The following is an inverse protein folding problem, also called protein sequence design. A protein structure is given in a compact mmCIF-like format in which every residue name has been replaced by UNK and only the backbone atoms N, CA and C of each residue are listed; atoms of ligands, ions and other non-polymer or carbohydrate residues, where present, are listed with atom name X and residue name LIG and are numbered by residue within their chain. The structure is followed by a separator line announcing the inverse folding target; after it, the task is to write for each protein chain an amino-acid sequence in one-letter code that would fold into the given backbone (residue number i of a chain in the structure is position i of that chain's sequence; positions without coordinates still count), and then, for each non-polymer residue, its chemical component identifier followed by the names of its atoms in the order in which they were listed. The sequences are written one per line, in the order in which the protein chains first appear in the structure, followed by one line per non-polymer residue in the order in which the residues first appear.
data_IF_233564473306
#
_entry.id   IF_233564473306
#
_cell.length_a   1.000
_cell.length_b   1.000
_cell.length_c   1.000
_cell.angle_alpha   90.00
_cell.angle_beta   90.00
_cell.angle_gamma   90.00
#
_symmetry.space_group_name_H-M   'P 1'
#
loop_
_entity.id
_entity.type
_entity.pdbx_description
1 polymer ?
#
# COMPACT_ATOMS: atom_id res chain seq x y z
N UNK A 1 -7.43 8.93 -4.24
CA UNK A 1 -7.65 8.41 -2.46
C UNK A 1 -7.84 6.59 -3.30
N UNK A 2 -7.26 5.76 -2.76
CA UNK A 2 -7.67 4.44 -2.58
C UNK A 2 -8.39 3.35 -2.12
N UNK A 3 -8.51 3.87 -0.78
CA UNK A 3 -9.55 3.65 0.36
C UNK A 3 -9.44 4.11 1.48
N UNK A 4 -10.83 3.83 1.85
CA UNK A 4 -11.19 3.97 3.55
C UNK A 4 -11.20 2.85 4.78
N UNK A 5 -11.11 2.72 5.48
CA UNK A 5 -11.43 1.78 6.90
C UNK A 5 -10.77 1.64 7.53
N UNK A 6 -11.21 1.05 8.29
CA UNK A 6 -10.26 0.40 9.55
C UNK A 6 -9.69 -0.93 9.57
N UNK A 7 -8.29 -0.52 10.51
CA UNK A 7 -7.15 -1.74 10.54
C UNK A 7 -7.75 -2.82 11.21
N UNK A 8 -8.15 -4.22 10.70
CA UNK A 8 -8.35 -5.14 11.33
C UNK A 8 -7.13 -6.50 11.58
N UNK A 9 -6.39 -6.04 11.00
CA UNK A 9 -4.98 -7.39 11.19
C UNK A 9 -3.63 -6.62 10.31
N UNK A 10 -2.73 -7.15 11.34
CA UNK A 10 -1.34 -6.53 11.29
C UNK A 10 0.02 -7.66 11.27
N UNK A 11 0.25 -7.93 10.33
CA UNK A 11 1.21 -9.26 10.52
C UNK A 11 2.44 -8.30 10.10
N UNK A 12 3.76 -8.52 11.03
CA UNK A 12 4.87 -8.11 10.58
C UNK A 12 5.80 -9.16 11.71
N UNK A 13 7.27 -9.34 10.71
CA UNK A 13 7.96 -10.12 10.92
C UNK A 13 9.41 -9.43 10.36
N UNK A 14 10.86 -9.67 10.68
CA UNK A 14 12.34 -9.07 10.72
C UNK A 14 12.85 -10.04 9.70
N UNK A 15 12.90 -10.03 8.63
CA UNK A 15 13.34 -10.78 7.44
C UNK A 15 14.78 -10.26 6.92
N UNK A 16 15.53 -10.81 7.80
CA UNK A 16 17.07 -10.10 7.80
C UNK A 16 17.17 -8.40 7.97
N UNK A 17 17.57 -7.50 7.26
CA UNK A 17 17.63 -6.63 7.43
C UNK A 17 16.15 -5.22 7.44
N UNK A 18 15.01 -6.49 7.09
CA UNK A 18 13.92 -5.13 6.79
C UNK A 18 12.74 -5.40 7.31
N UNK A 19 11.65 -4.62 7.49
CA UNK A 19 10.70 -5.13 8.47
C UNK A 19 9.21 -5.42 7.34
N UNK A 20 9.03 -6.80 7.26
CA UNK A 20 8.01 -7.07 6.25
C UNK A 20 6.77 -7.50 7.05
N UNK A 21 5.61 -7.39 5.84
CA UNK A 21 4.75 -7.80 6.38
C UNK A 21 3.36 -7.25 5.72
N UNK A 22 2.26 -7.46 6.55
CA UNK A 22 1.04 -6.91 5.63
C UNK A 22 -0.22 -6.31 6.61
N UNK A 23 -0.97 -5.80 6.31
CA UNK A 23 -2.30 -4.60 6.46
C UNK A 23 -3.41 -5.15 6.47
N UNK A 24 -4.21 -5.59 7.07
CA UNK A 24 -5.95 -5.71 6.16
C UNK A 24 -6.65 -4.75 6.81
N UNK A 25 -7.02 -3.96 6.07
CA UNK A 25 -8.25 -3.08 6.26
C UNK A 25 -9.62 -3.17 5.51
N UNK A 26 -10.60 -3.57 6.66
CA UNK A 26 -12.15 -3.23 6.87
C UNK A 26 -12.38 -1.97 5.67
N UNK A 27 -12.97 -1.90 4.59
CA UNK A 27 -13.53 -0.67 4.29
C UNK A 27 -14.70 -0.27 5.00
N UNK A 28 -15.18 1.21 5.23
CA UNK A 28 -16.20 1.82 6.23
C UNK A 28 -16.51 3.02 4.71
N UNK A 29 -18.11 3.61 5.83
CA UNK A 29 -18.64 4.32 4.02
C UNK A 29 -18.43 3.83 2.89
N UNK A 30 -18.58 4.54 1.51
CA UNK A 30 -19.00 4.31 0.35
C UNK A 30 -18.06 2.81 0.12
N UNK A 31 -16.96 2.03 1.13
CA UNK A 31 -16.07 1.04 1.16
C UNK A 31 -16.63 0.13 1.82
N UNK A 32 -17.65 0.35 1.94
CA UNK A 32 -18.24 -1.03 3.37
C UNK A 32 -18.79 -2.22 2.55
N UNK A 33 -18.28 -3.34 3.12
CA UNK A 33 -18.36 -4.80 2.73
C UNK A 33 -17.18 -5.14 1.28
N UNK A 34 -15.86 -4.06 1.81
CA UNK A 34 -14.23 -4.24 1.02
C UNK A 34 -13.71 -4.20 1.57
N UNK A 35 -12.34 -5.11 1.47
CA UNK A 35 -11.48 -5.17 2.26
C UNK A 35 -9.98 -4.95 1.51
N UNK A 36 -9.16 -4.20 1.90
CA UNK A 36 -7.86 -4.06 1.08
C UNK A 36 -6.75 -4.74 1.91
N UNK A 37 -5.69 -5.02 1.67
CA UNK A 37 -4.44 -5.82 2.04
C UNK A 37 -3.17 -4.88 1.34
N UNK A 38 -2.76 -4.29 2.32
CA UNK A 38 -1.32 -3.67 1.89
C UNK A 38 0.19 -4.48 2.32
N UNK A 39 1.12 -4.80 0.87
CA UNK A 39 2.08 -5.22 1.63
C UNK A 39 2.99 -4.23 1.79
N UNK A 40 4.09 -4.40 2.59
CA UNK A 40 4.95 -3.80 2.98
C UNK A 40 6.48 -4.32 3.26
N UNK A 41 7.57 -3.89 2.31
CA UNK A 41 8.95 -4.45 3.55
C UNK A 41 9.77 -2.35 3.42
N UNK A 42 9.44 -2.01 4.88
CA UNK A 42 10.20 -0.87 5.45
C UNK A 42 9.15 0.39 4.89
N UNK A 43 8.54 0.36 3.90
CA UNK A 43 7.66 0.89 3.19
C UNK A 43 6.29 0.33 2.78
N UNK A 44 5.55 0.76 2.41
CA UNK A 44 4.02 0.18 1.43
C UNK A 44 4.17 -0.10 -0.25
N UNK A 45 4.15 -1.24 -0.27
CA UNK A 45 4.16 -1.69 -1.76
C UNK A 45 3.42 -2.15 -2.87
N UNK A 46 2.37 -2.69 -2.31
CA UNK A 46 1.25 -2.84 -2.75
C UNK A 46 -0.02 -2.81 -2.09
N UNK A 47 -1.41 -2.45 -2.92
CA UNK A 47 -2.37 -2.51 -1.99
C UNK A 47 -3.26 -3.34 -3.39
N UNK A 48 -3.83 -4.48 -2.70
CA UNK A 48 -4.53 -5.26 -3.59
C UNK A 48 -5.99 -5.30 -3.00
N UNK A 49 -7.14 -5.49 -3.83
CA UNK A 49 -8.33 -5.41 -3.23
C UNK A 49 -8.46 -6.68 -4.13
N UNK A 50 -9.49 -7.79 -3.29
CA UNK A 50 -10.20 -9.19 -3.96
C UNK A 50 -9.50 -9.62 -5.04
N UNK A 51 -7.72 -9.72 -5.09
CA UNK A 51 -6.65 -10.03 -6.07
C UNK A 51 -6.44 -9.21 -7.16
N UNK A 52 -7.07 -8.06 -7.08
CA UNK A 52 -6.41 -7.06 -7.98
C UNK A 52 -5.81 -5.65 -7.07
N UNK A 53 -4.69 -5.57 -7.68
CA UNK A 53 -3.80 -4.66 -7.56
C UNK A 53 -4.31 -2.86 -7.90
N UNK A 54 -4.82 -2.18 -6.91
CA UNK A 54 -5.13 -1.10 -6.96
C UNK A 54 -3.68 0.04 -7.01
N UNK A 55 -3.02 -0.63 -6.27
CA UNK A 55 -1.59 0.15 -6.41
C UNK A 55 -0.24 -0.48 -5.79
N UNK A 56 1.13 -0.20 -6.82
CA UNK A 56 2.01 -0.77 -6.19
C UNK A 56 3.03 0.15 -6.77
N UNK A 57 4.23 -0.40 -5.90
CA UNK A 57 5.21 0.54 -5.94
C UNK A 57 6.08 0.48 -7.55
N UNK A 58 6.43 1.50 -8.51
CA UNK A 58 7.20 2.69 -7.60
C UNK A 58 6.30 4.03 -7.04
N UNK A 59 4.80 3.78 -7.46
CA UNK A 59 3.93 4.63 -7.07
C UNK A 59 3.59 4.68 -5.84
N UNK A 60 3.66 5.90 -5.18
CA UNK A 60 3.86 6.05 -3.19
C UNK A 60 2.15 5.60 -3.17
N UNK A 61 2.84 4.34 -1.84
CA UNK A 61 0.91 3.83 -1.34
C UNK A 61 1.51 4.37 0.40
N UNK A 62 0.54 5.08 0.84
CA UNK A 62 0.65 5.95 1.88
C UNK A 62 -0.31 5.79 2.99
N UNK A 63 -0.49 5.77 4.10
CA UNK A 63 -1.66 5.54 4.89
C UNK A 63 -1.47 6.94 5.98
N UNK A 64 -3.03 7.21 6.14
CA UNK A 64 -2.78 9.10 6.90
C UNK A 64 -4.58 8.66 7.81
N UNK A 65 -3.83 8.65 9.24
CA UNK A 65 -5.20 8.52 10.15
C UNK A 65 -6.44 9.58 9.88
N UNK A 66 -7.65 8.92 9.88
CA UNK A 66 -9.01 9.10 9.10
C UNK A 66 -9.39 10.82 9.62
N UNK A 67 -8.95 10.44 10.98
CA UNK A 67 -9.35 11.54 11.68
C UNK A 67 -8.54 12.98 12.06
N UNK A 68 -7.21 12.53 11.93
CA UNK A 68 -6.35 13.52 12.55
C UNK A 68 -6.06 14.16 10.69
N UNK A 69 -5.42 13.22 9.71
CA UNK A 69 -4.76 13.19 8.81
C UNK A 69 -3.35 13.29 8.89
N UNK A 70 -3.27 12.94 10.04
CA UNK A 70 -1.57 12.70 10.04
C UNK A 70 -0.94 11.21 9.28
N UNK A 71 0.01 11.00 8.81
CA UNK A 71 0.98 10.20 8.10
C UNK A 71 0.93 8.30 9.53
N UNK A 72 0.58 7.34 8.80
CA UNK A 72 0.80 6.41 9.55
C UNK A 72 2.28 5.63 9.01
N UNK A 73 2.74 5.84 9.52
CA UNK A 73 4.39 4.65 9.08
C UNK A 73 4.02 3.36 9.49
N UNK A 74 4.41 2.68 8.48
CA UNK A 74 4.58 0.98 8.75
C UNK A 74 4.88 0.12 9.81
N UNK A 75 5.80 1.45 10.65
CA UNK A 75 5.81 0.24 11.96
C UNK A 75 5.25 0.64 13.01
N UNK A 76 4.31 1.94 12.88
CA UNK A 76 3.59 2.09 13.76
C UNK A 76 1.76 1.87 13.31
N UNK A 77 1.37 1.19 12.45
CA UNK A 77 -0.12 0.87 12.14
C UNK A 77 0.20 -0.36 13.18
N UNK A 78 -1.66 0.12 13.45
CA UNK A 78 -1.99 -0.92 14.97
C UNK A 78 -3.72 -1.46 14.92
N UNK A 79 -3.75 -2.19 15.03
CA UNK A 79 -5.15 -3.17 15.01
C UNK A 79 -6.23 -1.68 15.44
N UNK A 80 -7.06 -1.48 14.69
CA UNK A 80 -8.13 -0.43 15.18
C UNK A 80 -8.28 0.87 14.56
N UNK A 81 -6.92 1.21 14.24
CA UNK A 81 -6.88 2.50 13.44
C UNK A 81 -7.65 3.02 12.46
N UNK A 82 -8.48 3.83 12.26
CA UNK A 82 -9.41 4.66 11.37
C UNK A 82 -8.50 5.00 10.31
N UNK A 83 -7.82 4.60 8.96
CA UNK A 83 -7.28 5.20 8.24
C UNK A 83 -7.69 5.27 6.74
N UNK A 84 -6.95 6.00 5.71
CA UNK A 84 -7.41 6.66 4.54
C UNK A 84 -5.95 6.19 3.80
N UNK A 85 -6.06 5.09 2.54
CA UNK A 85 -4.99 4.79 1.96
C UNK A 85 -5.29 5.51 0.72
N UNK A 86 -3.96 6.18 0.63
CA UNK A 86 -3.62 7.13 -0.44
C UNK A 86 -2.74 6.58 -1.22
N UNK A 87 -2.82 6.39 -2.75
CA UNK A 87 -1.99 6.56 -3.96
C UNK A 87 -1.38 7.23 -4.51
N UNK A 88 0.04 8.01 -4.72
CA UNK A 88 0.42 9.06 -5.69
C UNK A 88 1.26 8.67 -6.74
N UNK A 89 1.06 9.19 -7.74
CA UNK A 89 1.72 8.34 -8.98
C UNK A 89 3.60 9.15 -8.46
N UNK A 90 4.31 8.06 -9.13
CA UNK A 90 5.48 8.53 -8.96
C UNK A 90 6.26 9.36 -10.14
N UNK A 91 7.81 9.48 -10.34
CA UNK A 91 8.00 10.49 -11.03
C UNK A 91 7.94 9.65 -12.09
N UNK A 92 7.74 10.40 -13.52
CA UNK A 92 7.89 9.86 -14.88
C UNK A 92 9.01 8.40 -15.21
N UNK A 93 10.58 9.60 -14.54
CA UNK A 93 11.67 8.31 -14.47
C UNK A 93 11.58 7.36 -13.95
N UNK A 94 11.12 6.58 -13.39
CA UNK A 94 10.63 5.31 -12.58
C UNK A 94 10.29 4.59 -13.45
N UNK A 95 9.28 5.29 -14.68
CA UNK A 95 8.29 3.88 -15.09
C UNK A 95 9.30 3.18 -16.70
N UNK A 96 10.52 3.64 -16.59
CA UNK A 96 11.04 3.40 -17.48
C UNK A 96 11.45 1.10 -17.40
N UNK A 97 11.99 0.91 -18.34
CA UNK A 97 12.05 -0.86 -17.95
C UNK A 97 13.23 -0.58 -17.14
N UNK A 98 14.15 0.25 -17.09
CA UNK A 98 15.48 -0.32 -16.74
C UNK A 98 14.99 0.64 -15.12
N UNK A 99 14.40 1.36 -15.20
CA UNK A 99 14.00 1.81 -13.54
C UNK A 99 13.27 0.84 -13.27
N UNK A 100 12.12 0.23 -13.70
CA UNK A 100 11.43 -0.94 -13.24
C UNK A 100 11.76 -2.09 -12.94
N UNK A 101 12.60 -2.46 -13.03
CA UNK A 101 13.47 -3.27 -12.90
C UNK A 101 14.13 -3.44 -11.53
N UNK A 102 14.23 -1.89 -11.24
CA UNK A 102 14.99 -1.61 -9.92
C UNK A 102 13.72 -1.35 -8.53
N UNK A 103 12.88 -1.15 -9.28
CA UNK A 103 12.28 -0.12 -7.85
C UNK A 103 10.67 -0.71 -8.65
N UNK A 104 10.12 -1.89 -9.41
CA UNK A 104 8.98 -1.96 -9.64
C UNK A 104 8.57 -3.44 -8.78
N UNK A 105 7.35 -3.44 -9.04
CA UNK A 105 6.46 -4.33 -7.72
C UNK A 105 7.59 -5.50 -7.95
N UNK A 106 8.11 -6.51 -9.37
CA UNK A 106 8.33 -7.78 -9.34
C UNK A 106 10.12 -7.59 -8.80
N UNK A 107 10.80 -6.67 -8.39
CA UNK A 107 12.49 -6.67 -7.96
C UNK A 107 11.91 -7.22 -6.30
N UNK A 108 10.21 -6.53 -5.71
CA UNK A 108 10.12 -7.13 -4.65
C UNK A 108 9.41 -8.39 -4.42
N UNK A 109 9.18 -9.31 -5.22
CA UNK A 109 8.63 -10.57 -5.16
C UNK A 109 7.07 -10.63 -5.64
N UNK A 110 6.29 -9.18 -6.24
CA UNK A 110 5.17 -8.81 -5.64
C UNK A 110 4.98 -9.57 -7.35
N UNK A 111 4.29 -10.50 -7.63
CA UNK A 111 3.54 -10.87 -9.08
C UNK A 111 2.80 -10.27 -9.40
N UNK A 112 3.06 -9.00 -9.94
CA UNK A 112 2.38 -8.34 -10.89
C UNK A 112 3.43 -7.04 -11.83
N UNK A 113 2.37 -6.61 -13.19
CA UNK A 113 3.20 -5.84 -13.70
C UNK A 113 2.45 -4.25 -13.19
N UNK A 114 3.53 -3.19 -13.62
CA UNK A 114 3.51 -2.12 -13.09
C UNK A 114 2.69 -1.46 -13.71
N UNK A 115 1.37 -0.55 -13.09
CA UNK A 115 -0.09 0.00 -14.02
C UNK A 115 0.25 1.40 -13.38
N UNK A 116 0.68 2.77 -14.12
CA UNK A 116 0.11 3.84 -13.35
C UNK A 116 -0.97 4.36 -12.36
N UNK A 117 -1.06 4.39 -11.43
CA UNK A 117 -2.63 5.19 -11.15
C UNK A 117 -2.95 6.07 -11.91
N UNK A 118 -4.23 5.97 -11.95
CA UNK A 118 -5.13 6.32 -12.72
C UNK A 118 -5.50 8.47 -11.37
N UNK A 119 -4.78 9.04 -12.34
CA UNK A 119 -4.87 10.07 -11.64
C UNK A 119 -6.26 11.34 -12.16
N UNK A 120 -7.58 10.86 -11.89
CA UNK A 120 -8.47 11.99 -12.14
C UNK A 120 -8.35 13.19 -11.90
#
# INVERSE_FOLDING_TARGET
MLFHGRVRDVERRLEGAFAKGSVRIEGQGHFRGRTVTLGFQNEFLSAEEDGRMLATTPDLITLIDANTGAPVPTDTVKYGLSVKVLGLPCDPIWRTEEALALVGPRYFGIDADYKPLDVA
#
